data_IF_160403287419
#
_entry.id   IF_160403287419
#
_cell.length_a   1.000
_cell.length_b   1.000
_cell.length_c   1.000
_cell.angle_alpha   90.00
_cell.angle_beta   90.00
_cell.angle_gamma   90.00
#
_symmetry.space_group_name_H-M   'P 1'
#
loop_
_entity.id
_entity.type
_entity.pdbx_description
1 polymer ?
#
# COMPACT_ATOMS: atom_id res chain seq x y z
N UNK A 1 -7.95 9.25 9.55
CA UNK A 1 -9.34 9.24 9.09
C UNK A 1 -9.70 9.76 7.94
N UNK A 2 -8.94 10.32 6.83
CA UNK A 2 -9.13 11.17 5.68
C UNK A 2 -8.47 10.14 4.67
N UNK A 3 -7.51 10.01 4.95
CA UNK A 3 -6.80 9.12 3.52
C UNK A 3 -7.71 7.49 3.40
N UNK A 4 -7.68 7.91 4.69
CA UNK A 4 -8.99 6.19 4.10
C UNK A 4 -10.27 6.00 3.47
N UNK A 5 -11.03 7.28 4.08
CA UNK A 5 -12.07 8.23 3.44
C UNK A 5 -12.19 8.84 2.11
N UNK A 6 -11.02 8.71 1.68
CA UNK A 6 -10.38 9.29 0.57
C UNK A 6 -10.37 8.16 -0.75
N UNK A 7 -9.71 7.32 0.13
CA UNK A 7 -9.64 5.69 -0.67
C UNK A 7 -11.55 5.31 -1.16
N UNK A 8 -11.84 4.79 -0.07
CA UNK A 8 -13.59 4.51 -0.06
C UNK A 8 -14.23 5.31 -0.79
N UNK A 9 -14.12 6.90 -1.05
CA UNK A 9 -14.99 7.42 -1.62
C UNK A 9 -15.01 7.50 -3.35
N UNK A 10 -13.50 7.20 -3.53
CA UNK A 10 -12.58 7.23 -4.93
C UNK A 10 -13.46 5.71 -5.38
N UNK A 11 -13.18 4.81 -4.68
CA UNK A 11 -13.18 3.38 -5.16
C UNK A 11 -14.92 3.44 -5.17
N UNK A 12 -15.56 3.90 -4.45
CA UNK A 12 -17.51 3.87 -4.37
C UNK A 12 -18.24 4.71 -5.64
N UNK A 13 -16.97 6.12 -5.98
CA UNK A 13 -17.88 6.83 -6.75
C UNK A 13 -16.92 6.34 -8.64
N UNK A 14 -15.95 5.65 -8.67
CA UNK A 14 -15.37 6.01 -9.78
C UNK A 14 -14.72 4.14 -10.11
N UNK A 15 -14.70 3.07 -8.75
CA UNK A 15 -14.20 2.19 -9.14
C UNK A 15 -12.99 1.66 -8.76
N UNK A 16 -12.05 3.22 -8.91
CA UNK A 16 -10.38 3.23 -8.44
C UNK A 16 -10.21 2.61 -7.56
N UNK A 17 -8.88 2.06 -7.49
CA UNK A 17 -8.47 1.77 -6.27
C UNK A 17 -7.05 2.34 -5.74
N UNK A 18 -7.16 3.05 -4.30
CA UNK A 18 -5.80 3.89 -4.19
C UNK A 18 -5.08 3.51 -3.23
N UNK A 19 -3.72 3.54 -3.90
CA UNK A 19 -2.58 3.03 -1.98
C UNK A 19 -2.86 4.47 -1.27
N UNK A 20 -2.27 4.14 0.32
CA UNK A 20 -2.48 5.60 0.72
C UNK A 20 -1.77 7.13 0.87
N UNK A 21 -0.99 6.70 -0.52
CA UNK A 21 0.27 7.59 -0.93
C UNK A 21 -0.66 8.25 -1.88
N UNK A 22 -1.05 7.52 -2.51
CA UNK A 22 -2.14 8.37 -4.16
C UNK A 22 -3.21 9.16 -3.80
N UNK A 23 -3.90 8.59 -2.08
CA UNK A 23 -5.12 8.84 -1.38
C UNK A 23 -4.56 10.01 -0.53
N UNK A 24 -3.16 11.05 -0.54
CA UNK A 24 -3.08 11.92 0.36
C UNK A 24 -2.81 12.82 -0.79
N UNK A 25 -1.97 12.39 -1.84
CA UNK A 25 -2.00 13.58 -2.84
C UNK A 25 -3.34 14.07 -3.79
N UNK A 26 -4.48 13.04 -3.97
CA UNK A 26 -5.49 13.22 -4.27
C UNK A 26 -6.39 14.22 -3.60
N UNK A 27 -6.67 14.05 -1.99
CA UNK A 27 -6.90 15.03 -1.14
C UNK A 27 -6.43 15.90 -0.77
N UNK A 28 -5.60 16.27 -1.15
CA UNK A 28 -4.93 17.59 -1.20
C UNK A 28 -4.70 18.63 -2.38
N UNK A 29 -5.16 17.75 -3.66
CA UNK A 29 -5.65 18.24 -5.01
C UNK A 29 -7.16 18.72 -4.68
N UNK A 30 -7.78 18.01 -4.36
CA UNK A 30 -9.28 17.84 -4.32
C UNK A 30 -9.75 19.29 -2.97
N UNK A 31 -8.70 19.54 -2.21
CA UNK A 31 -8.92 20.94 -1.29
C UNK A 31 -8.70 22.13 -1.81
N UNK A 32 -7.34 21.77 -2.54
CA UNK A 32 -6.97 22.71 -3.44
C UNK A 32 -7.95 23.47 -4.10
N UNK A 33 -8.70 22.55 -5.18
CA UNK A 33 -9.66 23.36 -6.05
C UNK A 33 -11.19 23.72 -4.85
N UNK A 34 -11.50 22.88 -4.25
CA UNK A 34 -12.27 23.66 -3.54
C UNK A 34 -12.02 24.86 -2.94
N UNK A 35 -10.69 25.42 -2.29
CA UNK A 35 -10.53 26.52 -1.46
C UNK A 35 -10.56 27.55 -2.45
N UNK A 36 -9.55 27.42 -4.09
CA UNK A 36 -9.72 28.28 -5.19
C UNK A 36 -10.44 28.58 -6.02
N UNK A 37 -11.26 27.88 -6.03
CA UNK A 37 -11.87 27.77 -7.43
C UNK A 37 -11.09 27.30 -9.30
N UNK A 38 -10.10 27.03 -8.72
CA UNK A 38 -9.46 26.45 -9.95
C UNK A 38 -9.67 25.00 -10.55
N UNK A 39 -9.50 25.21 -11.59
CA UNK A 39 -10.36 24.31 -12.30
C UNK A 39 -9.62 23.39 -13.11
N UNK A 40 -8.11 23.78 -12.83
CA UNK A 40 -7.09 23.54 -14.24
C UNK A 40 -6.72 21.69 -13.93
N UNK A 41 -6.80 21.35 -14.62
CA UNK A 41 -6.23 19.89 -14.86
C UNK A 41 -5.34 19.55 -14.38
N UNK A 42 -5.41 18.48 -13.61
CA UNK A 42 -4.00 18.04 -12.24
C UNK A 42 -3.70 16.73 -12.89
N UNK A 43 -2.89 16.87 -12.27
CA UNK A 43 -2.15 15.23 -12.65
C UNK A 43 -1.63 14.47 -11.27
N UNK A 44 -2.22 13.15 -10.65
CA UNK A 44 -2.12 13.07 -9.31
C UNK A 44 -0.78 12.11 -9.76
N UNK A 45 0.26 11.72 -8.93
CA UNK A 45 1.43 10.68 -8.99
C UNK A 45 0.93 9.65 -8.38
N UNK A 46 0.31 8.60 -9.10
CA UNK A 46 0.43 6.97 -8.05
C UNK A 46 1.54 6.80 -7.70
N UNK A 47 2.26 6.13 -6.76
CA UNK A 47 3.50 6.23 -6.21
C UNK A 47 3.72 5.03 -5.80
N UNK A 48 2.96 4.20 -5.70
CA UNK A 48 3.06 2.55 -4.98
C UNK A 48 1.61 2.07 -5.54
N UNK A 49 1.59 0.22 -5.74
CA UNK A 49 0.32 -0.65 -6.20
C UNK A 49 -0.24 -0.11 -4.79
N UNK A 50 -1.55 -0.33 -4.78
CA UNK A 50 -2.57 -0.67 -3.43
C UNK A 50 -2.13 -2.19 -3.03
N UNK A 51 -1.56 -2.43 -3.65
CA UNK A 51 -1.59 -4.42 -2.99
C UNK A 51 -0.30 -4.52 -1.73
N UNK A 52 0.36 -3.29 -2.09
CA UNK A 52 1.82 -2.61 -0.60
C UNK A 52 0.87 -3.12 0.01
N UNK A 53 0.09 -2.17 0.13
CA UNK A 53 -0.84 -1.58 1.51
C UNK A 53 -2.35 -2.46 1.77
N UNK A 54 -2.61 -3.69 1.44
CA UNK A 54 -3.79 -4.44 1.16
C UNK A 54 -4.69 -4.26 2.88
N UNK A 55 -4.15 -4.67 3.38
CA UNK A 55 -5.31 -4.14 4.45
C UNK A 55 -5.64 -2.96 4.75
N UNK A 56 -4.58 -1.93 4.95
CA UNK A 56 -5.77 -0.38 4.65
C UNK A 56 -6.33 -0.35 4.04
N UNK A 57 -6.25 -0.75 2.80
CA UNK A 57 -6.73 -0.59 1.65
C UNK A 57 -8.03 -1.35 1.31
N UNK A 58 -8.00 -2.71 1.39
CA UNK A 58 -9.37 -3.34 2.22
C UNK A 58 -10.05 -2.74 3.41
N UNK A 59 -9.91 -2.54 4.21
CA UNK A 59 -10.28 -1.75 5.34
C UNK A 59 -11.44 -0.78 5.13
N UNK A 60 -10.44 0.02 4.11
CA UNK A 60 -11.20 1.30 3.27
C UNK A 60 -12.01 1.07 2.49
N UNK A 61 -12.01 0.02 1.46
CA UNK A 61 -13.17 -0.15 0.52
C UNK A 61 -14.76 -0.93 1.15
N UNK A 62 -14.08 -1.60 2.35
CA UNK A 62 -14.85 -2.37 2.84
C UNK A 62 -14.67 -2.69 4.39
N UNK A 63 -15.02 -1.24 5.33
CA UNK A 63 -14.81 -1.14 6.71
C UNK A 63 -15.47 -2.26 6.76
N UNK A 64 -16.51 -2.55 6.84
CA UNK A 64 -17.92 -3.56 7.48
C UNK A 64 -16.90 -4.45 7.95
N UNK A 65 -16.52 -5.12 6.51
CA UNK A 65 -15.92 -6.77 6.92
C UNK A 65 -14.80 -6.39 6.90
N UNK A 66 -13.85 -5.55 7.13
CA UNK A 66 -11.92 -5.47 7.30
C UNK A 66 -11.78 -4.20 8.37
N UNK A 67 -12.43 -3.59 9.22
CA UNK A 67 -11.80 -3.13 10.04
C UNK A 67 -11.66 -3.94 11.55
N UNK A 68 -10.40 -3.10 11.68
CA UNK A 68 -9.59 -3.89 12.98
C UNK A 68 -9.46 -5.55 13.12
N UNK A 69 -9.93 -5.95 11.52
CA UNK A 69 -8.92 -7.59 11.45
C UNK A 69 -7.51 -7.32 11.17
N UNK A 70 -7.08 -8.33 11.93
CA UNK A 70 -5.59 -8.74 11.71
C UNK A 70 -5.33 -9.87 10.62
N UNK A 71 -5.34 -9.32 9.25
CA UNK A 71 -5.27 -10.49 8.42
C UNK A 71 -4.00 -10.75 7.74
N UNK A 72 -3.72 -11.80 7.28
CA UNK A 72 -2.63 -12.51 6.58
C UNK A 72 -2.12 -11.65 5.26
N UNK A 73 -1.08 -10.92 4.80
CA UNK A 73 -0.94 -10.36 4.03
C UNK A 73 -1.11 -10.98 2.63
N UNK A 74 -1.11 -11.98 2.06
CA UNK A 74 -1.30 -13.12 1.12
C UNK A 74 -2.85 -13.01 0.99
N UNK A 75 -3.42 -13.48 2.04
CA UNK A 75 -4.36 -13.04 2.15
C UNK A 75 -5.28 -12.29 2.02
N UNK A 76 -5.23 -10.77 2.32
CA UNK A 76 -5.49 -9.47 2.09
C UNK A 76 -5.37 -9.62 0.41
N UNK A 77 -3.68 -10.15 0.43
CA UNK A 77 -3.80 -9.39 -1.48
C UNK A 77 -4.78 -10.11 -2.20
N UNK A 78 -5.15 -11.78 -1.97
CA UNK A 78 -6.17 -11.81 -2.89
C UNK A 78 -7.51 -11.22 -2.97
N UNK A 79 -7.93 -11.29 -1.86
CA UNK A 79 -9.20 -10.56 -1.24
C UNK A 79 -9.46 -9.40 -1.63
N UNK A 80 -8.24 -8.02 -2.07
CA UNK A 80 -8.28 -6.81 -2.82
C UNK A 80 -7.95 -7.20 -4.21
N UNK A 81 -7.55 -8.43 -4.48
CA UNK A 81 -7.40 -8.66 -6.08
C UNK A 81 -9.36 -8.50 -6.77
N UNK A 82 -9.62 -9.56 -5.84
CA UNK A 82 -11.54 -9.41 -5.92
C UNK A 82 -11.84 -8.82 -5.97
N UNK A 83 -11.70 -7.99 -4.88
CA UNK A 83 -12.45 -6.93 -4.71
C UNK A 83 -12.19 -5.50 -5.80
N UNK A 84 -11.32 -5.23 -6.05
CA UNK A 84 -10.37 -4.49 -6.56
C UNK A 84 -10.88 -4.76 -8.27
N UNK A 85 -10.94 -5.94 -8.77
CA UNK A 85 -11.01 -6.63 -9.71
C UNK A 85 -9.75 -6.55 -11.10
N UNK A 86 -8.66 -6.43 -10.15
CA UNK A 86 -7.03 -6.34 -10.50
C UNK A 86 -6.38 -7.17 -10.26
N UNK A 87 -5.37 -7.73 -11.33
CA UNK A 87 -4.63 -8.93 -11.53
C UNK A 87 -3.69 -8.32 -10.24
N UNK A 88 -3.17 -9.23 -9.35
CA UNK A 88 -1.64 -9.55 -8.40
C UNK A 88 -0.52 -9.06 -9.06
N UNK A 89 0.24 -8.40 -9.17
CA UNK A 89 1.40 -8.15 -9.66
C UNK A 89 2.47 -9.24 -9.67
N UNK A 90 2.81 -9.99 -10.67
CA UNK A 90 3.46 -11.04 -10.52
C UNK A 90 4.76 -11.20 -9.39
N UNK A 91 5.29 -10.18 -9.01
CA UNK A 91 6.37 -10.66 -8.17
C UNK A 91 6.04 -10.61 -6.85
N UNK A 92 4.61 -10.33 -6.76
CA UNK A 92 4.15 -10.11 -5.08
C UNK A 92 3.55 -11.90 -5.08
N UNK A 93 2.86 -12.23 -6.29
CA UNK A 93 1.74 -13.63 -6.37
C UNK A 93 3.33 -14.28 -6.30
N UNK A 94 4.43 -14.42 -6.23
CA UNK A 94 5.71 -15.24 -6.34
C UNK A 94 5.92 -15.30 -4.89
N UNK A 95 6.14 -14.46 -3.75
CA UNK A 95 7.12 -13.94 -2.83
C UNK A 95 6.11 -14.97 -1.81
N UNK A 96 5.36 -15.85 -1.50
CA UNK A 96 4.92 -16.89 -0.87
C UNK A 96 5.75 -18.25 -1.10
N UNK A 97 6.51 -18.39 -2.15
CA UNK A 97 7.09 -19.59 -2.21
C UNK A 97 8.55 -19.20 -2.38
N UNK A 98 8.52 -18.27 -2.24
CA UNK A 98 10.45 -17.88 -2.45
C UNK A 98 10.82 -18.27 -1.05
N UNK A 99 12.44 -18.98 -1.14
CA UNK A 99 12.97 -18.90 0.02
C UNK A 99 13.33 -17.91 0.63
N UNK A 100 13.13 -17.52 1.86
CA UNK A 100 13.67 -16.49 2.93
C UNK A 100 15.39 -16.62 2.49
N UNK A 101 15.90 -15.37 2.18
CA UNK A 101 18.05 -15.32 1.97
C UNK A 101 17.94 -14.74 3.17
N UNK A 102 17.47 -13.80 4.20
CA UNK A 102 18.10 -13.18 4.79
C UNK A 102 16.99 -13.65 5.80
N UNK A 103 17.76 -14.15 7.13
CA UNK A 103 16.85 -14.41 8.21
C UNK A 103 17.61 -13.83 9.92
N UNK A 104 18.80 -13.26 9.86
CA UNK A 104 20.00 -13.11 10.82
C UNK A 104 19.04 -12.04 11.57
N UNK A 105 19.07 -11.74 12.80
CA UNK A 105 18.38 -10.27 13.41
C UNK A 105 19.94 -10.45 14.62
N UNK A 106 20.39 -9.23 14.36
CA UNK A 106 21.28 -8.31 14.81
C UNK A 106 21.30 -7.68 15.66
N UNK A 107 21.97 -7.24 16.61
CA UNK A 107 21.59 -6.14 17.57
C UNK A 107 22.40 -4.86 16.73
N UNK A 108 21.38 -3.61 16.95
CA UNK A 108 22.16 -2.39 16.72
C UNK A 108 23.57 -2.01 16.77
N UNK A 109 24.12 -2.50 17.70
CA UNK A 109 25.87 -2.35 18.27
C UNK A 109 26.26 -3.40 17.39
N UNK A 110 26.08 -4.19 16.97
CA UNK A 110 26.47 -5.11 16.38
C UNK A 110 26.34 -5.46 14.40
N UNK A 111 26.19 -3.96 14.25
CA UNK A 111 25.57 -3.82 12.86
C UNK A 111 26.97 -4.16 11.79
N UNK A 112 27.95 -3.13 12.08
CA UNK A 112 28.47 -2.75 11.27
C UNK A 112 29.67 -4.04 11.47
N UNK A 113 29.82 -5.00 12.21
CA UNK A 113 30.25 -6.12 12.29
C UNK A 113 29.92 -6.98 11.32
N UNK A 114 28.40 -7.29 11.31
CA UNK A 114 27.52 -8.34 10.41
C UNK A 114 28.05 -7.94 9.30
N UNK A 115 27.78 -6.72 8.82
CA UNK A 115 28.04 -5.95 7.85
C UNK A 115 29.61 -6.04 6.68
N UNK A 116 30.29 -5.94 7.93
CA UNK A 116 31.85 -6.37 7.39
C UNK A 116 32.29 -7.83 7.18
N UNK A 117 31.22 -8.99 7.66
CA UNK A 117 31.54 -10.51 7.48
C UNK A 117 30.59 -10.68 6.21
N UNK A 118 29.43 -10.22 6.27
CA UNK A 118 28.60 -10.53 5.09
C UNK A 118 29.50 -10.03 3.66
N UNK A 119 30.83 -8.54 3.52
CA UNK A 119 31.38 -8.20 2.94
C UNK A 119 32.80 -8.97 2.25
N UNK A 120 32.58 -9.97 3.36
CA UNK A 120 34.46 -10.65 3.36
C UNK A 120 35.39 -9.91 4.08
N UNK A 121 34.86 -9.01 4.81
CA UNK A 121 36.38 -7.46 5.09
C UNK A 121 36.85 -8.04 6.76
N UNK A 122 36.59 -8.91 7.21
CA UNK A 122 36.84 -9.73 8.38
C UNK A 122 38.65 -9.32 8.75
#
# INVERSE_FOLDING_TARGET
METRETIGDVYNNYGYVMDPHTAVAYKAMEKYRLMTGDETYSIVLSTASPFKFNDVVLASIDPDTYEGKKLDPFVAMEDLSKAAKLPIPASMQELPHLQKRQSDVVDKTQMEGEVKKLLGLE
#
